data_IF_642302659110
#
_entry.id   IF_642302659110
#
_cell.length_a   1.000
_cell.length_b   1.000
_cell.length_c   1.000
_cell.angle_alpha   90.00
_cell.angle_beta   90.00
_cell.angle_gamma   90.00
#
_symmetry.space_group_name_H-M   'P 1'
#
loop_
_entity.id
_entity.type
_entity.pdbx_description
1 polymer ?
#
# COMPACT_ATOMS: atom_id res chain seq x y z
N UNK A 1 -3.88 2.55 -13.96
CA UNK A 1 -3.01 2.60 -12.65
C UNK A 1 -4.00 2.85 -11.59
N UNK A 2 -3.65 1.79 -10.38
CA UNK A 2 -4.61 1.93 -9.47
C UNK A 2 -3.87 3.50 -9.00
N UNK A 3 -5.58 4.18 -8.15
CA UNK A 3 -5.69 5.42 -7.53
C UNK A 3 -5.71 5.20 -6.13
N UNK A 4 -6.01 3.96 -5.53
CA UNK A 4 -6.09 3.78 -4.05
C UNK A 4 -4.77 2.72 -3.73
N UNK A 5 -4.59 3.38 -2.41
CA UNK A 5 -3.88 2.38 -1.86
C UNK A 5 -3.95 2.00 -0.45
N UNK A 6 -4.11 1.17 0.09
CA UNK A 6 -4.49 0.21 1.40
C UNK A 6 -3.57 0.33 2.55
N UNK A 7 -3.73 1.25 2.56
CA UNK A 7 -2.93 1.68 4.15
C UNK A 7 -3.01 1.17 5.52
N UNK A 8 -1.97 0.95 5.62
CA UNK A 8 -1.71 0.04 7.39
C UNK A 8 -1.39 0.86 8.15
N UNK A 9 -2.77 1.34 9.13
CA UNK A 9 -2.12 1.97 10.32
C UNK A 9 -2.44 1.23 11.24
N UNK A 10 -2.04 1.42 12.70
CA UNK A 10 -2.54 1.18 13.93
C UNK A 10 -3.78 0.43 14.34
N UNK A 11 -4.41 1.61 14.06
CA UNK A 11 -6.13 1.02 14.15
C UNK A 11 -6.57 0.56 12.95
N UNK A 12 -5.78 -0.12 12.35
CA UNK A 12 -6.16 -1.03 10.81
C UNK A 12 -5.77 -0.58 9.61
N UNK A 13 -7.05 -1.06 8.79
CA UNK A 13 -6.67 -0.67 6.89
C UNK A 13 -7.19 0.40 7.00
N UNK A 14 -6.79 1.46 6.15
CA UNK A 14 -7.70 2.62 5.77
C UNK A 14 -7.32 2.52 3.92
N UNK A 15 -8.59 3.28 3.13
CA UNK A 15 -7.88 3.38 1.38
C UNK A 15 -7.55 4.67 1.40
N UNK A 16 -6.29 4.91 0.85
CA UNK A 16 -6.29 6.53 0.62
C UNK A 16 -5.66 7.00 -1.06
N UNK A 17 -5.71 7.73 -1.27
CA UNK A 17 -5.43 8.00 -2.72
C UNK A 17 -3.76 7.70 -2.97
N UNK A 18 -3.28 7.55 -3.95
CA UNK A 18 -1.78 6.72 -3.71
C UNK A 18 -0.99 8.40 -4.21
N UNK A 19 -1.50 9.29 -3.99
CA UNK A 19 -0.92 10.61 -4.02
C UNK A 19 -0.94 10.83 -2.75
N UNK A 20 -1.05 10.50 -1.72
CA UNK A 20 -1.17 10.47 -0.36
C UNK A 20 -0.39 9.63 0.66
N UNK A 21 0.08 8.97 -0.04
CA UNK A 21 0.94 7.65 0.44
C UNK A 21 2.49 8.74 0.57
N UNK A 22 2.49 8.43 1.47
CA UNK A 22 4.63 9.31 2.04
C UNK A 22 5.56 7.92 2.06
N UNK A 23 6.95 8.51 2.54
CA UNK A 23 7.75 7.45 2.53
C UNK A 23 7.74 6.84 4.22
N UNK A 24 8.02 5.97 4.20
CA UNK A 24 7.79 4.98 5.23
C UNK A 24 6.25 4.47 5.89
N UNK A 25 5.35 4.95 5.21
CA UNK A 25 3.76 4.18 5.26
C UNK A 25 3.86 2.80 4.75
N UNK A 26 3.17 2.05 5.45
CA UNK A 26 3.10 0.40 4.95
C UNK A 26 1.98 0.52 4.18
N UNK A 27 1.81 -0.10 3.25
CA UNK A 27 0.84 -0.24 2.08
C UNK A 27 0.57 -1.79 1.94
N UNK A 28 -0.57 -2.26 2.25
CA UNK A 28 -1.13 -4.10 1.75
C UNK A 28 -1.59 -3.80 0.54
N UNK A 29 -0.87 -5.03 0.00
CA UNK A 29 -1.00 -5.10 -1.75
C UNK A 29 -1.45 -7.11 -1.51
N UNK A 30 -2.50 -7.04 -2.50
CA UNK A 30 -2.91 -8.39 -2.25
C UNK A 30 -2.49 -9.08 -3.67
N UNK A 31 -2.57 -10.49 -3.76
CA UNK A 31 -2.00 -11.19 -5.18
C UNK A 31 -3.38 -10.53 -6.35
N UNK A 32 -2.52 -9.96 -7.50
CA UNK A 32 -3.52 -9.25 -8.59
C UNK A 32 -3.84 -8.18 -8.71
N UNK A 33 -3.50 -7.34 -7.57
CA UNK A 33 -3.42 -6.19 -7.40
C UNK A 33 -1.80 -5.35 -7.90
N UNK A 34 -2.37 -4.38 -9.30
CA UNK A 34 -1.06 -3.48 -9.15
C UNK A 34 -0.69 -2.63 -8.37
N UNK A 35 0.48 -1.86 -8.34
CA UNK A 35 1.35 -0.71 -7.70
C UNK A 35 1.70 -0.29 -8.91
N UNK A 36 1.66 1.19 -8.76
CA UNK A 36 1.78 2.07 -9.80
C UNK A 36 3.44 3.00 -9.40
N UNK A 37 3.65 2.81 -8.12
CA UNK A 37 4.68 3.55 -7.63
C UNK A 37 6.17 2.52 -7.36
N UNK A 38 7.30 3.08 -6.95
CA UNK A 38 8.32 2.03 -6.40
C UNK A 38 8.16 2.06 -5.24
N UNK A 39 8.71 0.62 -4.61
CA UNK A 39 8.07 0.17 -3.52
C UNK A 39 8.93 -1.21 -2.84
N UNK A 40 9.14 -0.87 -1.72
CA UNK A 40 10.66 -1.90 -1.05
C UNK A 40 9.12 -2.93 -0.16
N UNK A 41 9.17 -4.20 -0.50
CA UNK A 41 8.52 -4.99 0.25
C UNK A 41 8.99 -5.60 1.59
N UNK A 42 8.14 -5.09 2.87
CA UNK A 42 8.77 -5.31 4.09
C UNK A 42 8.61 -6.59 4.44
N UNK A 43 7.16 -6.94 4.39
CA UNK A 43 6.53 -8.27 4.84
C UNK A 43 5.80 -8.94 3.85
N UNK A 44 6.13 -10.54 3.59
CA UNK A 44 5.28 -11.46 2.65
C UNK A 44 5.32 -12.59 3.31
N UNK A 45 3.58 -13.13 2.95
CA UNK A 45 3.68 -14.73 3.03
C UNK A 45 3.05 -15.32 2.21
N UNK A 46 3.48 -16.49 2.13
CA UNK A 46 2.93 -17.81 0.94
C UNK A 46 1.63 -17.73 1.19
#
# INVERSE_FOLDING_TARGET
MPTIAHLVKESGMIDVPISEVRLGDKVLVRPRENISVDEIVVEGGQ
#
